data_IF_555281428553
#
_entry.id   IF_555281428553
#
_cell.length_a   1.000
_cell.length_b   1.000
_cell.length_c   1.000
_cell.angle_alpha   90.00
_cell.angle_beta   90.00
_cell.angle_gamma   90.00
#
_symmetry.space_group_name_H-M   'P 1'
#
loop_
_entity.id
_entity.type
_entity.pdbx_description
1 polymer ?
#
# COMPACT_ATOMS: atom_id res chain seq x y z
N UNK A 1 16.40 13.80 -2.38
CA UNK A 1 15.14 13.59 -2.01
C UNK A 1 13.94 15.09 -1.96
N UNK A 2 13.16 15.18 -2.66
CA UNK A 2 12.44 16.18 -1.41
C UNK A 2 11.66 15.72 -0.47
N UNK A 3 11.32 17.18 0.40
CA UNK A 3 11.34 16.99 1.26
C UNK A 3 9.58 16.12 1.73
N UNK A 4 8.94 16.63 0.81
CA UNK A 4 7.40 15.64 0.89
C UNK A 4 7.48 14.17 0.50
N UNK A 5 8.49 13.60 -0.06
CA UNK A 5 8.65 12.62 -0.72
C UNK A 5 9.59 11.86 0.29
N UNK A 6 10.58 12.35 1.02
CA UNK A 6 10.94 11.86 2.87
C UNK A 6 9.75 11.83 3.83
N UNK A 7 9.11 12.69 3.60
CA UNK A 7 7.83 12.67 4.34
C UNK A 7 6.70 11.63 4.22
N UNK A 8 6.55 10.83 3.18
CA UNK A 8 5.60 10.33 2.38
C UNK A 8 6.30 8.74 3.06
N UNK A 9 7.78 8.51 2.73
CA UNK A 9 8.26 7.53 3.02
C UNK A 9 8.36 7.27 4.57
N UNK A 10 8.59 7.94 5.23
CA UNK A 10 8.63 8.60 7.01
C UNK A 10 7.25 7.89 7.33
N UNK A 11 6.07 8.53 6.77
CA UNK A 11 4.53 8.07 7.26
C UNK A 11 4.49 6.80 7.18
N UNK A 12 5.01 6.34 5.91
CA UNK A 12 4.82 4.27 5.85
C UNK A 12 6.02 3.88 6.60
N UNK A 13 7.07 4.36 7.06
CA UNK A 13 7.77 3.71 7.92
C UNK A 13 6.93 3.45 9.25
N UNK A 14 6.44 4.17 10.10
CA UNK A 14 5.98 4.91 11.04
C UNK A 14 4.41 3.70 11.08
N UNK A 15 3.80 3.74 9.91
CA UNK A 15 2.38 2.81 9.91
C UNK A 15 3.11 1.40 10.10
N UNK A 16 3.78 0.80 9.02
CA UNK A 16 4.56 -0.40 9.32
C UNK A 16 4.68 -0.83 11.02
N UNK A 17 5.55 -0.02 11.64
CA UNK A 17 6.01 -0.04 12.88
C UNK A 17 5.08 0.30 14.20
N UNK A 18 3.91 0.63 13.60
CA UNK A 18 2.71 0.84 14.15
C UNK A 18 1.68 -0.47 14.19
N UNK A 19 2.27 -1.42 13.75
CA UNK A 19 1.62 -2.34 13.43
C UNK A 19 1.62 -4.11 14.58
N UNK A 20 0.60 -4.72 15.18
CA UNK A 20 -0.62 -4.30 15.17
C UNK A 20 -1.03 -3.63 15.89
N UNK A 21 -2.04 -2.56 15.38
CA UNK A 21 -2.06 -1.54 16.07
C UNK A 21 -2.66 -1.39 17.53
N UNK A 22 -2.32 -0.94 18.62
CA UNK A 22 -3.11 -0.64 19.66
C UNK A 22 -4.31 -0.95 20.51
N UNK A 23 -4.90 -0.93 19.70
CA UNK A 23 -6.49 -1.11 19.50
C UNK A 23 -7.19 -2.88 19.65
N UNK A 24 -5.99 -3.52 18.77
CA UNK A 24 -5.82 -4.67 18.22
C UNK A 24 -5.13 -5.46 19.75
N UNK A 25 -3.78 -4.99 19.87
CA UNK A 25 -3.07 -5.45 21.25
C UNK A 25 -3.95 -5.35 22.89
N UNK A 26 -4.88 -4.37 22.88
CA UNK A 26 -6.04 -4.19 23.66
C UNK A 26 -6.49 -5.30 23.75
N UNK A 27 -7.07 -5.99 22.36
CA UNK A 27 -8.29 -7.05 22.72
C UNK A 27 -7.34 -8.46 23.14
N UNK A 28 -6.11 -8.46 23.29
CA UNK A 28 -5.55 -9.74 23.25
C UNK A 28 -5.71 -10.59 24.94
N UNK A 29 -7.12 -11.58 24.75
CA UNK A 29 -7.29 -12.12 25.62
C UNK A 29 -6.36 -13.05 26.47
N UNK A 30 -5.35 -13.90 25.99
CA UNK A 30 -4.86 -14.93 26.41
C UNK A 30 -3.41 -14.50 26.29
N UNK A 31 -2.41 -14.86 27.02
CA UNK A 31 -1.15 -14.72 26.83
C UNK A 31 -0.29 -15.30 25.74
N UNK A 32 -0.89 -16.20 25.58
CA UNK A 32 -0.04 -16.59 24.06
C UNK A 32 -0.40 -15.51 22.58
N UNK A 33 -1.31 -15.04 22.84
CA UNK A 33 -1.81 -14.11 21.77
C UNK A 33 -0.75 -12.84 21.47
N UNK A 34 -0.66 -12.14 23.35
CA UNK A 34 -0.02 -11.51 23.58
C UNK A 34 1.80 -11.50 22.85
N UNK A 35 2.25 -12.62 23.59
CA UNK A 35 3.17 -13.13 23.23
C UNK A 35 3.72 -12.96 22.06
N UNK A 36 2.58 -13.94 20.96
CA UNK A 36 2.20 -13.67 19.47
C UNK A 36 2.21 -12.29 18.90
N UNK A 37 1.59 -11.22 19.12
CA UNK A 37 1.69 -10.06 19.11
C UNK A 37 2.43 -9.33 19.30
N UNK A 38 3.45 -9.53 20.30
CA UNK A 38 4.56 -8.59 20.28
C UNK A 38 5.48 -9.31 19.45
N UNK A 39 5.75 -10.07 19.57
CA UNK A 39 6.96 -11.17 18.15
C UNK A 39 6.25 -10.07 16.96
N UNK A 40 4.94 -10.01 16.66
CA UNK A 40 5.30 -9.20 15.00
C UNK A 40 5.42 -8.08 15.41
N UNK A 41 5.04 -7.29 16.44
CA UNK A 41 4.95 -6.07 16.60
C UNK A 41 6.66 -5.75 16.21
N UNK A 42 7.82 -6.45 17.05
CA UNK A 42 8.87 -6.42 17.13
C UNK A 42 9.65 -6.59 15.67
N UNK A 43 9.12 -7.59 14.69
CA UNK A 43 9.42 -7.91 13.41
C UNK A 43 8.62 -7.13 12.26
N UNK A 44 7.41 -6.14 13.12
CA UNK A 44 7.21 -4.90 11.90
C UNK A 44 8.22 -3.59 12.29
N UNK A 45 8.77 -3.40 13.56
CA UNK A 45 9.73 -2.39 13.80
C UNK A 45 11.16 -2.72 13.24
N UNK A 46 11.63 -3.85 12.48
CA UNK A 46 12.68 -3.94 12.22
C UNK A 46 12.42 -3.94 10.43
N UNK A 47 11.25 -4.42 10.03
CA UNK A 47 10.97 -3.88 8.51
C UNK A 47 11.21 -2.17 8.39
N UNK A 48 10.63 -2.12 9.30
CA UNK A 48 10.27 0.16 9.45
C UNK A 48 11.46 0.36 9.32
N UNK A 49 12.37 -0.30 9.92
CA UNK A 49 13.91 -0.17 10.64
C UNK A 49 14.43 -0.30 8.72
N UNK A 50 14.50 -1.22 8.05
CA UNK A 50 15.32 -1.93 6.96
C UNK A 50 14.48 -0.62 5.59
N UNK A 51 13.14 -0.90 5.62
CA UNK A 51 12.69 0.01 5.10
C UNK A 51 13.61 1.42 4.77
N UNK A 52 13.66 2.41 6.26
CA UNK A 52 13.96 3.51 5.83
C UNK A 52 15.55 3.74 5.95
N UNK A 53 16.16 2.31 6.14
CA UNK A 53 17.57 2.38 5.51
C UNK A 53 17.58 2.11 4.20
N UNK A 54 16.92 1.85 3.62
CA UNK A 54 16.34 1.35 2.07
C UNK A 54 16.34 2.74 1.31
N UNK A 55 15.80 3.39 2.07
CA UNK A 55 15.23 5.00 1.41
C UNK A 55 16.19 5.84 1.66
N UNK A 56 17.15 5.54 2.49
CA UNK A 56 18.24 6.29 3.05
C UNK A 56 17.80 7.24 3.94
N UNK A 57 16.50 7.28 4.70
CA UNK A 57 16.33 8.22 6.11
C UNK A 57 16.75 8.33 7.12
N UNK A 58 17.18 7.11 7.17
CA UNK A 58 18.56 6.82 8.59
C UNK A 58 20.00 6.27 7.82
N UNK A 59 21.19 6.32 8.66
CA UNK A 59 22.04 6.02 8.41
C UNK A 59 22.34 4.96 9.55
N UNK A 60 22.77 3.67 9.23
CA UNK A 60 22.84 2.51 9.57
C UNK A 60 22.48 1.16 8.93
N UNK A 61 22.79 0.04 9.39
CA UNK A 61 22.59 -1.11 8.81
C UNK A 61 21.84 -2.10 10.21
N UNK A 62 20.47 -1.82 10.20
CA UNK A 62 20.21 -2.47 11.59
C UNK A 62 19.67 -3.62 11.86
N UNK A 63 19.18 -3.97 10.45
CA UNK A 63 19.71 -5.90 9.88
C UNK A 63 20.65 -6.45 10.42
N UNK A 64 22.06 -6.17 9.78
CA UNK A 64 23.47 -6.84 10.15
C UNK A 64 23.33 -6.44 11.47
N UNK A 65 23.08 -5.77 12.14
CA UNK A 65 23.29 -5.65 13.85
C UNK A 65 22.57 -6.39 14.19
N UNK A 66 21.23 -6.48 13.69
CA UNK A 66 20.05 -7.20 14.42
C UNK A 66 20.68 -9.01 14.73
N UNK A 67 20.88 -9.24 13.64
CA UNK A 67 21.91 -10.42 12.72
C UNK A 67 23.25 -11.06 13.78
N UNK A 68 24.37 -10.02 13.87
CA UNK A 68 25.11 -9.99 14.46
C UNK A 68 24.80 -9.67 16.39
N UNK A 69 24.20 -9.51 16.78
CA UNK A 69 23.34 -9.62 17.92
C UNK A 69 22.38 -10.44 18.38
N UNK A 70 22.22 -11.87 17.00
CA UNK A 70 21.51 -13.18 17.06
C UNK A 70 20.14 -12.52 17.83
N UNK A 71 19.37 -11.18 17.33
CA UNK A 71 18.40 -10.74 17.72
C UNK A 71 17.35 -11.71 16.78
N UNK A 72 17.92 -11.75 15.19
CA UNK A 72 17.30 -12.44 14.31
C UNK A 72 18.27 -13.49 13.42
N UNK A 73 17.72 -14.28 13.08
CA UNK A 73 18.66 -15.59 12.36
C UNK A 73 18.79 -15.04 10.64
N UNK A 74 19.34 -15.56 9.55
CA UNK A 74 19.63 -15.48 8.75
C UNK A 74 18.35 -15.11 7.43
N UNK A 75 17.61 -16.21 7.63
CA UNK A 75 16.25 -16.47 7.07
C UNK A 75 15.36 -15.89 7.12
N UNK A 76 15.55 -15.15 8.48
CA UNK A 76 15.04 -13.92 9.11
C UNK A 76 14.69 -13.00 8.51
N UNK A 77 16.40 -12.47 8.54
CA UNK A 77 17.11 -11.41 7.74
C UNK A 77 16.39 -11.27 6.49
N UNK A 78 16.61 -12.55 5.26
CA UNK A 78 16.07 -12.38 4.18
C UNK A 78 14.70 -12.31 3.54
N UNK A 79 13.54 -12.71 4.69
CA UNK A 79 12.13 -12.45 4.82
C UNK A 79 12.19 -10.61 4.81
N UNK A 80 12.66 -10.05 5.69
CA UNK A 80 12.67 -8.59 6.20
C UNK A 80 13.08 -8.30 4.91
N UNK A 81 13.92 -8.21 4.01
CA UNK A 81 14.42 -7.81 3.01
C UNK A 81 13.47 -7.83 1.94
N UNK A 82 12.60 -9.03 1.52
CA UNK A 82 12.30 -9.95 0.56
C UNK A 82 10.52 -8.63 1.17
N UNK A 83 10.26 -8.48 2.23
CA UNK A 83 9.02 -7.95 2.35
C UNK A 83 9.05 -6.47 1.89
N UNK A 84 10.32 -5.24 2.61
CA UNK A 84 10.49 -4.34 2.21
C UNK A 84 10.60 -4.32 0.38
N UNK A 85 11.22 -5.04 -0.25
CA UNK A 85 10.77 -5.16 -1.67
C UNK A 85 9.37 -5.08 -2.14
N UNK A 86 8.48 -6.14 -1.84
CA UNK A 86 7.77 -6.24 -1.71
C UNK A 86 6.78 -4.65 -1.37
N UNK A 87 6.83 -4.00 -0.56
CA UNK A 87 6.22 -2.95 -0.27
C UNK A 87 6.72 -1.55 -1.28
N UNK A 88 8.13 -2.01 -1.79
CA UNK A 88 8.73 -0.98 -2.71
C UNK A 88 7.69 -0.91 -3.48
N UNK A 89 7.22 -2.53 -4.32
CA UNK A 89 6.49 -2.81 -5.42
C UNK A 89 5.70 -2.21 -4.76
N UNK A 90 4.05 -2.42 -4.08
CA UNK A 90 2.97 -1.68 -4.00
C UNK A 90 3.36 -0.28 -4.07
N UNK A 91 4.49 0.42 -3.54
CA UNK A 91 4.52 1.93 -3.14
C UNK A 91 4.17 2.40 -4.92
N UNK A 92 5.16 2.06 -5.60
CA UNK A 92 5.20 2.31 -7.21
C UNK A 92 3.74 1.84 -7.52
N UNK A 93 2.69 0.87 -7.53
CA UNK A 93 1.70 0.59 -8.09
C UNK A 93 0.94 1.98 -7.19
N UNK A 94 0.47 2.33 -6.22
CA UNK A 94 -0.01 3.12 -5.32
C UNK A 94 0.30 4.57 -6.40
N UNK A 95 1.78 5.03 -6.30
CA UNK A 95 2.07 5.99 -7.43
C UNK A 95 1.50 6.00 -9.22
N UNK A 96 1.19 5.04 -9.66
CA UNK A 96 0.75 4.88 -10.94
C UNK A 96 -0.81 4.74 -11.05
N UNK A 97 -1.60 3.94 -9.74
CA UNK A 97 -2.48 4.10 -9.55
C UNK A 97 -3.36 5.34 -9.29
N UNK A 98 -2.82 5.94 -8.41
CA UNK A 98 -3.13 7.48 -7.88
C UNK A 98 -4.01 8.60 -8.89
N UNK A 99 -3.10 8.98 -9.82
CA UNK A 99 -4.08 9.81 -10.33
C UNK A 99 -5.45 9.54 -11.57
N UNK A 100 -5.37 8.23 -11.57
CA UNK A 100 -6.49 7.20 -12.44
C UNK A 100 -7.73 7.10 -11.49
N UNK A 101 -7.54 7.13 -9.42
CA UNK A 101 -8.54 7.53 -8.58
C UNK A 101 -8.76 8.54 -8.47
N UNK A 102 -7.65 9.52 -8.31
CA UNK A 102 -8.34 11.22 -8.03
C UNK A 102 -8.96 11.63 -9.47
N UNK A 103 -8.45 11.71 -10.42
CA UNK A 103 -9.54 11.77 -11.88
C UNK A 103 -10.44 10.96 -11.74
N UNK A 104 -11.09 9.86 -11.17
CA UNK A 104 -12.33 9.10 -11.28
C UNK A 104 -13.44 10.12 -10.22
N UNK A 105 -12.59 10.25 -9.17
CA UNK A 105 -13.29 10.85 -8.04
C UNK A 105 -13.92 12.38 -8.31
N UNK A 106 -13.04 13.11 -9.16
CA UNK A 106 -12.92 14.48 -9.99
C UNK A 106 -14.11 14.66 -10.63
N UNK A 107 -14.22 12.91 -11.50
CA UNK A 107 -15.15 13.16 -12.86
C UNK A 107 -16.80 12.88 -12.08
N UNK A 108 -16.92 11.94 -11.59
CA UNK A 108 -17.87 11.48 -10.68
C UNK A 108 -18.07 12.70 -9.35
N UNK A 109 -17.82 13.85 -8.99
CA UNK A 109 -18.26 14.64 -8.41
C UNK A 109 -18.82 15.63 -9.53
N UNK A 110 -18.47 15.92 -10.58
CA UNK A 110 -18.63 16.74 -11.63
C UNK A 110 -20.04 16.34 -12.23
N UNK A 111 -19.89 15.06 -12.39
CA UNK A 111 -21.27 13.80 -12.84
C UNK A 111 -21.93 14.13 -11.59
N UNK A 112 -22.22 14.29 -10.69
CA UNK A 112 -22.99 13.98 -9.32
C UNK A 112 -23.60 15.90 -9.24
N UNK A 113 -22.28 16.67 -9.33
CA UNK A 113 -23.02 18.09 -9.44
C UNK A 113 -23.56 18.72 -10.65
N UNK A 114 -23.61 17.91 -11.85
CA UNK A 114 -24.35 18.55 -12.83
C UNK A 114 -25.78 17.46 -13.07
N UNK A 115 -25.82 16.34 -12.29
CA UNK A 115 -26.91 15.78 -12.18
C UNK A 115 -28.12 16.52 -10.77
N UNK A 116 -27.63 17.04 -10.45
CA UNK A 116 -27.85 17.90 -8.94
C UNK A 116 -28.99 19.36 -9.39
N UNK A 117 -27.91 19.78 -10.82
CA UNK A 117 -28.28 21.25 -11.37
C UNK A 117 -29.09 21.05 -12.94
N UNK A 118 -29.41 19.49 -13.45
CA UNK A 118 -30.02 19.41 -14.45
C UNK A 118 -30.96 18.31 -14.02
N UNK A 119 -32.47 18.07 -14.05
CA UNK A 119 -33.04 16.71 -14.13
C UNK A 119 -33.21 16.45 -15.35
N UNK A 120 -32.06 15.54 -15.84
CA UNK A 120 -31.94 15.67 -17.63
C UNK A 120 -31.02 13.71 -17.79
N UNK A 121 -31.22 13.28 -18.37
CA UNK A 121 -30.70 12.06 -18.51
C UNK A 121 -29.44 11.95 -19.64
N UNK A 122 -28.97 13.27 -19.24
CA UNK A 122 -27.74 13.13 -20.26
C UNK A 122 -26.34 12.00 -19.26
N UNK A 123 -26.64 12.22 -17.96
CA UNK A 123 -25.67 10.44 -17.28
C UNK A 123 -25.65 9.72 -17.87
N UNK A 124 -26.24 8.92 -18.16
CA UNK A 124 -25.98 7.78 -18.70
C UNK A 124 -25.21 7.57 -19.95
N UNK A 125 -25.81 8.25 -21.17
CA UNK A 125 -24.93 8.00 -22.39
C UNK A 125 -23.63 8.38 -21.94
N UNK A 126 -23.07 9.43 -21.22
CA UNK A 126 -21.90 9.72 -20.95
C UNK A 126 -20.86 8.66 -20.04
N UNK A 127 -21.77 8.15 -19.02
CA UNK A 127 -21.33 6.80 -18.63
C UNK A 127 -21.08 5.88 -19.65
N UNK A 128 -21.83 5.61 -20.48
CA UNK A 128 -21.88 4.55 -21.47
C UNK A 128 -20.01 4.51 -22.24
N UNK A 129 -20.65 6.10 -22.58
CA UNK A 129 -19.37 6.33 -23.19
C UNK A 129 -17.92 6.26 -22.68
N UNK A 130 -17.79 6.44 -21.49
CA UNK A 130 -16.75 6.25 -20.77
C UNK A 130 -16.50 5.09 -20.27
N UNK A 131 -16.79 3.98 -19.75
CA UNK A 131 -17.45 3.15 -19.75
C UNK A 131 -16.49 1.98 -21.21
N UNK A 132 -17.54 2.62 -22.27
CA UNK A 132 -16.80 1.68 -23.39
C UNK A 132 -15.04 2.28 -23.68
N UNK A 133 -14.92 3.24 -23.25
CA UNK A 133 -13.36 3.96 -24.06
C UNK A 133 -12.52 3.24 -23.10
N UNK A 134 -12.65 3.63 -21.30
CA UNK A 134 -11.80 2.29 -20.03
C UNK A 134 -11.76 0.82 -21.24
N UNK A 135 -12.67 0.43 -21.44
CA UNK A 135 -12.72 -0.70 -22.32
C UNK A 135 -12.00 -1.13 -23.41
N UNK A 136 -11.87 0.40 -24.08
CA UNK A 136 -11.06 0.14 -25.45
C UNK A 136 -9.33 0.63 -25.05
N UNK A 137 -9.71 1.41 -24.23
CA UNK A 137 -7.65 1.93 -24.11
C UNK A 137 -7.30 1.10 -22.58
N UNK A 138 -7.84 0.43 -21.82
CA UNK A 138 -7.28 0.05 -20.81
C UNK A 138 -7.77 -1.86 -21.10
N UNK A 139 -6.96 -2.01 -22.22
CA UNK A 139 -6.22 -3.92 -22.34
C UNK A 139 -5.24 -3.82 -21.63
N UNK A 140 -4.94 -3.92 -20.70
CA UNK A 140 -3.37 -3.97 -19.25
C UNK A 140 -2.63 -4.89 -20.04
N UNK A 141 -1.49 -5.06 -20.20
CA UNK A 141 -0.65 -5.52 -21.40
C UNK A 141 0.37 -5.67 -20.25
N UNK A 142 -0.14 -6.31 -19.04
CA UNK A 142 0.48 -7.30 -17.78
C UNK A 142 1.23 -8.45 -18.62
N UNK A 143 2.75 -8.70 -18.49
CA UNK A 143 3.30 -9.87 -18.84
C UNK A 143 2.23 -10.91 -17.96
N UNK A 144 1.69 -10.93 -16.79
CA UNK A 144 0.93 -11.38 -15.34
C UNK A 144 -0.45 -11.85 -16.20
N UNK A 145 -0.47 -11.24 -17.56
CA UNK A 145 -2.63 -11.31 -17.59
C UNK A 145 -3.17 -12.57 -17.51
N UNK A 146 -2.08 -13.59 -17.60
CA UNK A 146 -2.53 -15.19 -17.15
C UNK A 146 -3.45 -15.60 -16.12
N UNK A 147 -2.75 -15.02 -14.94
CA UNK A 147 -3.39 -15.02 -13.56
C UNK A 147 -4.95 -14.70 -12.97
N UNK A 148 -5.56 -13.31 -13.77
CA UNK A 148 -7.06 -13.17 -12.99
C UNK A 148 -8.04 -13.21 -13.80
N UNK A 149 -8.53 -14.14 -14.67
CA UNK A 149 -9.39 -14.06 -15.13
C UNK A 149 -10.97 -14.34 -13.88
N UNK A 150 -10.94 -12.43 -13.44
CA UNK A 150 -12.03 -12.09 -12.98
C UNK A 150 -12.56 -11.18 -13.19
N UNK A 151 -14.06 -11.33 -13.76
CA UNK A 151 -14.80 -10.57 -14.54
C UNK A 151 -15.58 -9.85 -13.30
N UNK A 152 -14.96 -8.64 -13.38
CA UNK A 152 -15.65 -7.42 -12.29
C UNK A 152 -17.07 -7.27 -12.90
N UNK A 153 -17.94 -7.73 -12.20
CA UNK A 153 -19.57 -7.51 -12.25
C UNK A 153 -19.96 -5.89 -12.04
N UNK A 154 -20.26 -5.13 -13.31
CA UNK A 154 -21.00 -4.34 -13.31
C UNK A 154 -21.00 -3.63 -14.68
#
# INVERSE_FOLDING_TARGET
MSQEKREVLEKIARVIESLPSENLLAKCWTEEQKERWHKQRNWNILIAKAWREEHNLIKGDGLYIALKNKEIDKLEKEGIELLVEYYNTLLEIVKIVAPYVDFFHSFLRLIVSTADCLSVPLPKIFIDLFLKKLQQEYLFSSPYRKIVGMRLPF
#
